data_IF_639058160724
#
_entry.id   IF_639058160724
#
_cell.length_a   1.000
_cell.length_b   1.000
_cell.length_c   1.000
_cell.angle_alpha   90.00
_cell.angle_beta   90.00
_cell.angle_gamma   90.00
#
_symmetry.space_group_name_H-M   'P 1'
#
loop_
_entity.id
_entity.type
_entity.pdbx_description
1 polymer ?
#
# COMPACT_ATOMS: atom_id res chain seq x y z
N UNK A 1 61.28 15.60 -55.96
CA UNK A 1 61.86 15.82 -54.66
C UNK A 1 60.78 14.95 -53.65
N UNK A 2 60.70 14.02 -53.66
CA UNK A 2 59.92 12.68 -52.95
C UNK A 2 60.71 12.07 -51.61
N UNK A 3 59.41 12.45 -50.49
CA UNK A 3 59.70 11.13 -49.75
C UNK A 3 60.64 11.08 -48.21
N UNK A 4 60.80 10.75 -47.19
CA UNK A 4 59.51 9.91 -46.67
C UNK A 4 58.70 9.73 -45.30
N UNK A 5 57.47 9.18 -45.27
CA UNK A 5 57.05 8.28 -44.07
C UNK A 5 58.22 8.26 -42.66
N UNK A 6 57.52 8.44 -41.85
CA UNK A 6 58.04 7.50 -40.20
C UNK A 6 56.58 6.91 -39.50
N UNK A 7 56.93 5.92 -39.77
CA UNK A 7 55.86 5.08 -38.86
C UNK A 7 55.94 4.87 -37.22
N UNK A 8 55.10 5.83 -36.46
CA UNK A 8 55.64 5.16 -35.04
C UNK A 8 54.47 4.11 -34.33
N UNK A 9 54.66 2.79 -34.17
CA UNK A 9 53.82 1.90 -33.50
C UNK A 9 55.02 1.62 -32.51
N UNK A 10 54.39 1.80 -31.45
CA UNK A 10 54.86 1.16 -29.77
C UNK A 10 53.97 0.75 -29.05
N UNK A 11 53.18 -0.15 -28.73
CA UNK A 11 52.65 -1.15 -28.19
C UNK A 11 53.30 -0.80 -26.49
N UNK A 12 52.36 -0.87 -25.31
CA UNK A 12 52.59 -1.52 -24.46
C UNK A 12 51.21 -2.00 -23.86
N UNK A 13 51.04 -3.09 -23.51
CA UNK A 13 50.31 -3.86 -22.50
C UNK A 13 49.34 -4.08 -21.54
N UNK A 14 48.20 -4.67 -21.65
CA UNK A 14 48.20 -5.28 -20.88
C UNK A 14 47.60 -5.36 -19.48
N UNK A 15 45.69 -5.26 -19.53
CA UNK A 15 45.52 -5.33 -18.29
C UNK A 15 43.76 -6.43 -18.46
N UNK A 16 44.07 -7.57 -18.45
CA UNK A 16 43.39 -8.88 -18.37
C UNK A 16 43.10 -9.15 -16.84
N UNK A 17 42.01 -8.78 -16.71
CA UNK A 17 40.97 -8.68 -15.28
C UNK A 17 40.14 -10.40 -15.69
N UNK A 18 41.36 -10.97 -15.11
CA UNK A 18 40.32 -12.45 -14.99
C UNK A 18 39.46 -12.64 -13.80
N UNK A 19 38.00 -12.30 -13.99
CA UNK A 19 37.31 -12.08 -13.12
C UNK A 19 36.40 -13.91 -12.57
N UNK A 20 37.37 -14.26 -11.53
CA UNK A 20 37.16 -15.61 -10.92
C UNK A 20 35.34 -15.32 -10.96
N UNK A 21 34.85 -16.06 -11.75
CA UNK A 21 33.41 -17.12 -11.51
C UNK A 21 33.60 -18.05 -10.33
N UNK A 22 33.40 -18.02 -9.35
CA UNK A 22 33.35 -18.41 -8.13
C UNK A 22 31.80 -18.75 -8.48
N UNK A 23 31.76 -20.21 -8.63
CA UNK A 23 30.66 -21.52 -8.72
C UNK A 23 29.53 -21.14 -8.03
N UNK A 24 28.52 -20.61 -8.16
CA UNK A 24 26.46 -20.77 -7.51
C UNK A 24 26.28 -22.12 -7.22
N UNK A 25 26.45 -22.08 -5.49
CA UNK A 25 26.20 -24.15 -5.13
C UNK A 25 24.26 -23.43 -5.63
N UNK A 26 23.47 -24.74 -6.13
CA UNK A 26 22.43 -24.69 -6.12
C UNK A 26 22.03 -25.21 -4.56
N UNK A 27 21.34 -24.38 -3.74
CA UNK A 27 20.54 -24.51 -2.31
C UNK A 27 19.67 -25.14 -3.02
N UNK A 28 19.50 -26.19 -2.06
CA UNK A 28 17.63 -27.15 -2.70
C UNK A 28 17.38 -26.78 -1.55
N UNK A 29 15.63 -26.15 -1.80
CA UNK A 29 14.85 -25.80 -0.65
C UNK A 29 14.01 -27.36 -0.91
N UNK A 30 13.92 -27.86 0.08
CA UNK A 30 13.15 -29.00 0.63
C UNK A 30 11.81 -28.35 0.82
N UNK A 31 10.71 -28.03 0.35
CA UNK A 31 9.44 -27.70 0.03
C UNK A 31 8.76 -29.34 1.04
N UNK A 32 8.56 -28.84 2.52
CA UNK A 32 7.81 -29.79 3.44
C UNK A 32 6.37 -29.08 3.24
N UNK A 33 5.19 -29.88 1.93
CA UNK A 33 3.72 -30.26 2.29
C UNK A 33 3.71 -30.31 3.80
N UNK A 34 3.02 -29.41 4.22
CA UNK A 34 2.02 -29.64 5.64
C UNK A 34 0.81 -29.78 4.66
N UNK A 35 0.10 -31.61 4.82
CA UNK A 35 -1.30 -31.56 4.70
C UNK A 35 -2.14 -31.37 6.00
N UNK A 36 -3.56 -30.83 5.94
CA UNK A 36 -4.24 -30.26 6.87
C UNK A 36 -4.85 -31.34 7.54
N UNK A 37 -4.48 -32.09 8.18
CA UNK A 37 -5.83 -33.40 8.57
C UNK A 37 -6.76 -32.61 8.97
N UNK A 38 -8.12 -32.50 7.97
CA UNK A 38 -9.57 -32.13 8.33
C UNK A 38 -10.27 -33.52 9.60
N UNK A 39 -10.15 -32.91 10.33
CA UNK A 39 -10.88 -33.97 11.64
C UNK A 39 -12.57 -33.23 11.73
N UNK A 40 -13.38 -33.93 11.28
CA UNK A 40 -15.02 -33.38 10.94
C UNK A 40 -15.08 -34.13 12.78
N UNK A 41 -15.58 -33.45 13.45
CA UNK A 41 -16.28 -33.51 14.56
C UNK A 41 -17.97 -33.47 14.70
N UNK A 42 -18.41 -34.38 14.58
CA UNK A 42 -20.10 -35.02 14.82
C UNK A 42 -20.49 -33.91 15.97
N UNK A 43 -21.05 -32.71 15.34
CA UNK A 43 -22.30 -31.92 16.59
C UNK A 43 -23.20 -32.39 17.32
N UNK A 44 -23.32 -32.76 18.05
CA UNK A 44 -24.48 -33.22 18.89
C UNK A 44 -25.79 -32.84 18.66
N UNK A 45 -26.81 -32.99 18.72
CA UNK A 45 -27.92 -32.18 19.05
C UNK A 45 -28.69 -32.26 20.12
N UNK A 46 -28.97 -31.22 20.88
CA UNK A 46 -29.72 -31.30 22.22
C UNK A 46 -30.79 -31.39 21.89
N UNK A 47 -31.45 -32.13 23.40
CA UNK A 47 -32.89 -32.75 23.18
C UNK A 47 -33.69 -31.31 23.07
N UNK A 48 -34.98 -31.50 22.16
CA UNK A 48 -36.26 -30.58 22.47
C UNK A 48 -36.91 -30.85 23.91
N UNK A 49 -36.91 -30.03 24.63
CA UNK A 49 -37.35 -29.84 26.17
C UNK A 49 -38.57 -29.28 25.62
N UNK A 50 -40.02 -29.85 25.86
CA UNK A 50 -41.36 -29.77 25.58
C UNK A 50 -41.82 -29.04 26.73
N UNK A 51 -41.63 -28.07 26.67
CA UNK A 51 -42.65 -26.89 27.99
C UNK A 51 -44.02 -27.09 28.00
N UNK A 52 -44.57 -27.88 29.14
CA UNK A 52 -46.09 -28.02 29.20
C UNK A 52 -46.23 -26.48 29.45
N UNK A 53 -47.72 -26.32 28.89
CA UNK A 53 -48.69 -24.87 29.22
C UNK A 53 -49.15 -24.94 30.25
N UNK A 54 -49.30 -24.77 31.04
CA UNK A 54 -50.03 -24.26 31.78
C UNK A 54 -51.46 -23.31 31.47
N UNK A 55 -52.52 -24.26 31.05
CA UNK A 55 -53.71 -23.78 30.99
C UNK A 55 -54.45 -23.03 32.36
N UNK A 56 -54.37 -21.91 32.37
CA UNK A 56 -55.26 -21.03 32.95
C UNK A 56 -57.12 -21.56 33.19
N UNK A 57 -57.63 -21.35 34.11
CA UNK A 57 -58.86 -21.64 34.07
C UNK A 57 -59.65 -20.20 33.24
N UNK A 58 -60.35 -20.25 32.49
CA UNK A 58 -61.41 -19.40 31.56
C UNK A 58 -62.65 -18.52 32.72
N UNK A 59 -62.56 -18.42 33.90
CA UNK A 59 -63.86 -18.10 34.67
C UNK A 59 -63.84 -16.63 35.26
N UNK A 60 -62.95 -15.70 35.19
CA UNK A 60 -62.78 -14.71 35.88
C UNK A 60 -62.29 -13.17 34.56
N UNK A 61 -62.51 -13.33 33.52
CA UNK A 61 -63.04 -12.19 32.37
C UNK A 61 -64.28 -11.77 32.74
N UNK A 62 -64.03 -10.46 33.12
CA UNK A 62 -65.27 -9.11 33.58
C UNK A 62 -65.40 -8.61 32.33
N UNK A 63 -66.65 -8.75 31.63
CA UNK A 63 -67.20 -8.36 30.50
C UNK A 63 -67.16 -7.31 30.74
N UNK A 64 -66.56 -5.85 31.71
CA UNK A 64 -66.98 -4.44 30.95
C UNK A 64 -65.42 -3.90 30.34
N UNK A 65 -66.15 -4.04 29.29
CA UNK A 65 -65.26 -3.53 27.91
C UNK A 65 -65.57 -2.02 27.80
N UNK A 66 -65.98 -1.56 28.61
CA UNK A 66 -65.92 0.00 28.89
C UNK A 66 -64.81 0.59 29.80
N UNK A 67 -64.37 -0.02 31.07
CA UNK A 67 -62.98 0.57 31.37
C UNK A 67 -61.81 -0.05 30.51
N UNK A 68 -61.75 -1.49 29.91
CA UNK A 68 -60.84 -1.13 29.06
C UNK A 68 -59.67 -0.20 27.94
N UNK A 69 -60.56 0.90 27.81
CA UNK A 69 -60.75 1.61 26.81
C UNK A 69 -59.91 2.99 26.91
N UNK A 70 -59.51 2.99 28.99
CA UNK A 70 -59.43 4.23 29.51
C UNK A 70 -58.09 3.99 29.71
N UNK A 71 -57.89 3.34 30.43
CA UNK A 71 -56.00 2.15 30.41
C UNK A 71 -54.78 2.31 29.52
N UNK A 72 -55.55 2.32 28.25
CA UNK A 72 -53.87 1.98 27.02
C UNK A 72 -54.10 2.82 26.41
N UNK A 73 -54.55 4.56 26.95
CA UNK A 73 -54.53 5.81 26.33
C UNK A 73 -53.29 6.25 26.67
N UNK A 74 -52.50 5.94 27.52
CA UNK A 74 -50.88 7.01 27.75
C UNK A 74 -49.84 6.52 26.29
N UNK A 75 -50.34 7.73 25.15
CA UNK A 75 -49.49 7.66 24.52
C UNK A 75 -47.97 8.10 24.83
N UNK A 76 -47.35 8.09 26.37
CA UNK A 76 -46.17 8.56 26.63
C UNK A 76 -45.46 7.14 27.36
N UNK A 77 -46.53 5.75 27.66
CA UNK A 77 -45.44 5.26 27.98
C UNK A 77 -44.41 4.29 26.63
N UNK A 78 -43.73 4.67 26.82
CA UNK A 78 -42.57 4.24 26.41
C UNK A 78 -42.69 2.60 26.53
N UNK A 79 -42.23 1.43 25.57
CA UNK A 79 -42.59 0.11 26.03
C UNK A 79 -41.35 -0.03 27.20
N UNK A 80 -41.66 -1.40 27.76
CA UNK A 80 -40.60 -1.58 28.51
C UNK A 80 -39.14 -1.93 27.95
N UNK A 81 -38.13 -1.04 28.08
CA UNK A 81 -36.70 -0.65 27.59
C UNK A 81 -36.70 -2.38 27.73
N UNK A 82 -36.22 -2.88 26.92
CA UNK A 82 -35.41 -4.71 27.08
C UNK A 82 -34.09 -4.60 27.68
N UNK A 83 -34.22 -5.52 28.31
CA UNK A 83 -33.45 -5.82 29.63
C UNK A 83 -32.26 -5.93 28.48
N UNK A 84 -30.44 -5.47 29.08
CA UNK A 84 -29.44 -4.98 27.81
C UNK A 84 -29.47 -6.59 27.44
N UNK A 85 -28.81 -6.36 26.07
CA UNK A 85 -28.80 -7.53 25.55
C UNK A 85 -27.51 -7.83 26.14
N UNK A 86 -27.66 -9.59 26.55
CA UNK A 86 -26.34 -9.83 27.26
C UNK A 86 -24.84 -9.36 26.25
N UNK A 87 -23.95 -9.54 26.92
CA UNK A 87 -22.68 -8.86 25.74
C UNK A 87 -22.11 -10.03 25.20
N UNK A 88 -21.66 -10.15 23.62
CA UNK A 88 -21.48 -10.92 23.12
C UNK A 88 -19.74 -11.19 23.69
N UNK A 89 -19.33 -12.82 23.43
CA UNK A 89 -18.32 -12.89 24.28
C UNK A 89 -17.29 -12.31 23.72
N UNK A 90 -16.24 -12.11 24.13
CA UNK A 90 -14.90 -11.83 23.50
C UNK A 90 -14.47 -12.79 21.93
N UNK A 91 -14.00 -12.40 21.23
CA UNK A 91 -13.94 -13.10 19.51
C UNK A 91 -12.63 -13.03 18.99
N UNK A 92 -11.70 -13.86 18.81
CA UNK A 92 -10.44 -13.84 17.85
C UNK A 92 -10.63 -12.58 17.06
N UNK A 93 -9.83 -11.10 16.69
CA UNK A 93 -10.17 -10.27 15.46
C UNK A 93 -9.68 -10.90 14.15
N UNK A 94 -10.92 -10.62 13.75
CA UNK A 94 -10.56 -11.14 12.56
C UNK A 94 -9.68 -10.70 11.34
N UNK A 95 -9.31 -9.39 11.70
CA UNK A 95 -8.31 -8.70 10.78
C UNK A 95 -6.51 -9.55 11.22
N UNK A 96 -6.52 -9.48 12.48
CA UNK A 96 -5.04 -10.52 12.78
C UNK A 96 -5.49 -11.34 12.89
N UNK A 97 -6.27 -12.20 13.20
CA UNK A 97 -6.47 -13.73 13.30
C UNK A 97 -5.62 -14.30 14.51
N UNK A 98 -6.02 -13.15 15.41
CA UNK A 98 -5.28 -13.68 16.96
C UNK A 98 -3.71 -12.77 16.89
N UNK A 99 -3.17 -12.19 15.85
CA UNK A 99 -1.39 -12.32 15.78
C UNK A 99 -1.35 -10.85 16.45
N UNK A 100 -2.63 -9.98 16.71
CA UNK A 100 -1.94 -8.79 17.74
C UNK A 100 -1.04 -7.57 16.34
N UNK A 101 -0.99 -7.97 15.42
CA UNK A 101 -0.08 -7.43 14.52
C UNK A 101 -0.92 -7.72 12.88
N UNK A 102 -0.60 -6.70 12.00
CA UNK A 102 -1.09 -6.91 10.90
C UNK A 102 0.03 -6.47 9.64
N UNK A 103 0.53 -6.60 8.82
CA UNK A 103 1.11 -6.17 8.04
C UNK A 103 0.82 -5.14 7.33
N UNK A 104 2.33 -3.79 7.20
CA UNK A 104 1.84 -2.67 7.62
C UNK A 104 1.41 -2.18 6.24
N UNK A 105 0.00 -1.41 5.93
CA UNK A 105 -0.62 -1.52 4.97
C UNK A 105 0.31 -0.47 3.72
N UNK A 106 0.73 0.03 4.22
CA UNK A 106 1.90 1.07 3.76
C UNK A 106 3.19 0.46 2.70
N UNK A 107 3.62 0.10 3.51
CA UNK A 107 4.71 -0.64 2.38
C UNK A 107 4.72 -2.27 2.42
N UNK A 108 3.65 -2.77 2.48
CA UNK A 108 2.88 -4.23 2.14
C UNK A 108 3.51 -5.25 2.86
N UNK A 109 4.52 -5.20 3.83
CA UNK A 109 5.16 -6.10 4.57
C UNK A 109 6.92 -5.92 3.89
N UNK A 110 7.30 -4.54 3.41
CA UNK A 110 8.62 -4.92 2.66
C UNK A 110 9.47 -4.19 3.71
N UNK A 111 8.75 -2.95 4.51
CA UNK A 111 9.52 -2.73 5.87
C UNK A 111 10.04 -1.08 5.44
N UNK A 112 10.21 -0.92 3.65
CA UNK A 112 10.74 0.23 2.79
C UNK A 112 10.18 0.53 2.05
N UNK A 113 9.82 1.69 1.86
CA UNK A 113 9.13 2.47 0.61
C UNK A 113 10.17 2.98 -0.34
N UNK A 114 10.24 3.30 -1.94
CA UNK A 114 11.05 4.27 -2.59
C UNK A 114 11.07 5.68 -2.08
N UNK A 115 12.16 6.48 -2.28
CA UNK A 115 12.06 7.72 -1.85
C UNK A 115 11.47 8.30 -2.87
N UNK A 116 11.20 7.88 -3.94
CA UNK A 116 10.20 8.36 -4.84
C UNK A 116 8.55 8.25 -4.14
N UNK A 117 8.40 7.59 -3.41
CA UNK A 117 6.81 7.08 -3.79
C UNK A 117 6.14 6.14 -4.38
N UNK A 118 5.23 5.49 -3.93
CA UNK A 118 4.58 4.45 -5.20
C UNK A 118 4.01 5.04 -6.44
N UNK A 119 3.86 6.18 -6.34
CA UNK A 119 3.71 6.61 -7.59
C UNK A 119 4.32 6.50 -8.71
N UNK A 120 4.11 5.69 -10.29
CA UNK A 120 4.41 5.00 -11.33
C UNK A 120 5.02 6.26 -11.82
N UNK A 121 4.19 7.57 -12.10
CA UNK A 121 4.32 8.77 -12.85
C UNK A 121 4.74 10.15 -11.95
N UNK A 122 5.07 11.27 -12.53
CA UNK A 122 5.15 12.53 -12.21
C UNK A 122 4.22 13.08 -11.79
N UNK A 123 3.94 14.18 -10.84
CA UNK A 123 3.00 15.02 -11.04
C UNK A 123 3.38 16.38 -11.51
N UNK A 124 2.83 16.73 -12.90
CA UNK A 124 2.95 17.52 -13.79
C UNK A 124 1.60 18.30 -13.44
N UNK A 125 1.69 19.76 -13.27
CA UNK A 125 0.74 21.27 -13.08
C UNK A 125 1.01 22.07 -14.16
N UNK A 126 -0.17 21.60 -15.43
CA UNK A 126 0.12 22.28 -16.69
C UNK A 126 0.48 23.58 -16.75
N UNK A 127 -0.12 24.24 -15.93
CA UNK A 127 -0.05 25.87 -15.21
C UNK A 127 1.09 26.45 -14.85
N UNK A 128 2.12 25.45 -14.52
CA UNK A 128 3.58 26.15 -13.70
C UNK A 128 4.21 25.10 -14.39
N UNK A 129 4.22 24.68 -15.74
CA UNK A 129 5.32 23.76 -16.41
C UNK A 129 6.23 24.66 -16.93
N UNK A 130 5.93 25.59 -17.49
CA UNK A 130 6.97 26.52 -18.13
C UNK A 130 7.82 27.23 -17.21
N UNK A 131 9.24 27.05 -16.87
CA UNK A 131 10.28 27.43 -16.30
C UNK A 131 11.19 26.04 -15.44
N UNK A 132 10.15 25.47 -15.80
CA UNK A 132 9.95 23.74 -14.45
C UNK A 132 11.65 22.68 -15.19
N UNK A 133 12.27 22.15 -13.91
CA UNK A 133 13.57 21.62 -14.26
C UNK A 133 13.35 19.99 -14.44
N UNK A 134 13.68 19.63 -15.08
CA UNK A 134 13.83 18.37 -15.71
C UNK A 134 15.23 17.76 -15.71
N UNK A 135 15.49 16.45 -15.62
CA UNK A 135 16.58 15.51 -16.07
C UNK A 135 16.35 14.29 -16.59
N UNK A 136 16.29 14.18 -17.97
CA UNK A 136 16.09 12.80 -18.13
C UNK A 136 17.15 11.63 -17.63
N UNK A 137 16.35 10.54 -17.64
CA UNK A 137 17.08 9.18 -17.09
C UNK A 137 17.28 8.83 -18.62
N UNK A 138 17.29 8.69 -19.41
CA UNK A 138 18.20 8.54 -20.82
C UNK A 138 18.65 9.54 -21.34
N UNK A 139 20.50 9.76 -21.42
CA UNK A 139 20.84 11.11 -22.10
C UNK A 139 19.75 11.06 -23.65
N UNK A 140 19.74 12.42 -23.99
CA UNK A 140 19.29 13.20 -24.91
C UNK A 140 20.30 13.71 -25.88
N UNK A 141 21.09 13.51 -26.98
CA UNK A 141 22.14 14.61 -27.33
C UNK A 141 23.00 14.58 -26.83
N UNK A 142 23.03 13.75 -25.31
CA UNK A 142 24.46 14.05 -24.74
C UNK A 142 23.96 14.63 -23.75
N UNK A 143 22.77 15.40 -23.52
CA UNK A 143 22.04 16.04 -22.82
C UNK A 143 21.25 15.29 -21.61
N UNK A 144 21.61 15.55 -20.27
CA UNK A 144 20.33 15.23 -19.77
C UNK A 144 19.78 16.18 -18.71
N UNK A 145 20.03 17.43 -18.39
CA UNK A 145 19.61 18.53 -17.42
C UNK A 145 18.78 19.68 -18.20
N UNK A 146 17.85 19.67 -18.17
CA UNK A 146 16.48 20.19 -19.39
C UNK A 146 15.60 21.17 -18.39
N UNK A 147 15.24 22.29 -19.37
CA UNK A 147 14.16 23.03 -18.69
C UNK A 147 13.49 23.72 -19.68
N UNK A 148 12.34 23.90 -19.35
CA UNK A 148 10.69 23.80 -20.67
C UNK A 148 10.70 25.56 -20.57
N UNK A 149 10.76 25.66 -21.91
CA UNK A 149 10.57 27.03 -22.36
C UNK A 149 9.30 27.48 -22.43
N UNK A 150 8.37 26.15 -23.49
CA UNK A 150 6.88 26.09 -24.20
C UNK A 150 6.80 25.42 -23.82
N UNK A 151 5.18 25.65 -24.16
CA UNK A 151 4.20 24.09 -23.63
C UNK A 151 2.76 24.60 -25.26
N UNK A 152 2.88 23.64 -25.75
CA UNK A 152 1.87 23.81 -26.80
C UNK A 152 0.47 22.83 -26.67
N UNK A 153 -0.10 23.48 -27.43
CA UNK A 153 -1.40 21.96 -26.71
C UNK A 153 -2.20 22.69 -25.99
N UNK A 154 -4.00 22.81 -26.10
CA UNK A 154 -4.73 23.03 -24.83
C UNK A 154 -5.29 22.09 -24.44
N UNK A 155 -5.79 20.65 -24.74
CA UNK A 155 -6.04 19.61 -24.12
C UNK A 155 -4.45 18.80 -23.57
N UNK A 156 -5.02 17.79 -23.12
CA UNK A 156 -3.75 17.23 -22.18
C UNK A 156 -3.42 16.26 -22.72
N UNK A 157 -4.19 15.70 -24.20
CA UNK A 157 -3.57 14.45 -24.89
C UNK A 157 -3.08 15.19 -25.93
N UNK A 158 -2.81 16.49 -26.28
CA UNK A 158 -2.15 16.92 -27.14
C UNK A 158 -0.69 17.79 -26.29
N UNK A 159 -0.80 18.55 -25.32
CA UNK A 159 0.23 18.95 -24.67
C UNK A 159 1.20 18.55 -25.09
N UNK A 160 2.28 19.08 -25.37
CA UNK A 160 3.53 19.29 -25.68
C UNK A 160 4.61 19.95 -25.07
N UNK A 161 5.61 19.63 -24.12
CA UNK A 161 6.76 20.63 -24.45
C UNK A 161 7.71 20.74 -25.03
N UNK A 162 8.47 22.03 -25.02
CA UNK A 162 9.56 22.30 -25.90
C UNK A 162 11.03 22.68 -24.43
N UNK A 163 11.82 21.40 -24.28
CA UNK A 163 13.04 21.76 -23.42
C UNK A 163 13.55 21.68 -23.94
N UNK A 164 14.69 22.71 -23.37
CA UNK A 164 16.33 22.89 -23.67
C UNK A 164 17.16 22.61 -22.82
N UNK A 165 18.18 21.94 -23.20
CA UNK A 165 19.13 21.71 -22.31
C UNK A 165 19.69 23.32 -21.71
N UNK A 166 19.92 22.92 -20.16
CA UNK A 166 20.63 23.88 -19.50
C UNK A 166 22.09 23.91 -18.99
N UNK A 167 22.80 22.49 -19.38
CA UNK A 167 24.24 22.36 -19.63
C UNK A 167 24.70 22.47 -20.89
N UNK A 168 25.65 23.04 -20.95
CA UNK A 168 26.82 23.12 -22.19
C UNK A 168 26.54 23.99 -23.22
N UNK A 169 27.25 24.63 -24.03
CA UNK A 169 27.90 25.86 -24.95
C UNK A 169 26.59 25.66 -26.15
N UNK A 170 26.51 24.58 -26.70
CA UNK A 170 25.18 24.30 -27.67
C UNK A 170 24.00 24.01 -27.12
N UNK A 171 23.22 25.09 -27.67
CA UNK A 171 21.59 24.64 -27.20
C UNK A 171 21.06 23.54 -27.95
N UNK A 172 20.96 22.54 -27.07
CA UNK A 172 20.21 21.66 -27.82
C UNK A 172 18.15 21.78 -27.53
N UNK A 173 18.07 21.52 -28.56
CA UNK A 173 16.00 21.43 -28.11
C UNK A 173 14.89 20.49 -28.47
N UNK A 174 14.21 19.38 -28.00
CA UNK A 174 13.78 18.59 -28.16
C UNK A 174 12.25 18.97 -27.29
N UNK A 175 11.29 18.29 -28.18
CA UNK A 175 9.73 18.25 -28.05
C UNK A 175 9.44 17.42 -27.30
N UNK A 176 8.70 17.09 -26.26
CA UNK A 176 8.47 15.98 -25.59
C UNK A 176 6.67 15.65 -25.19
N UNK A 177 6.21 15.05 -25.17
CA UNK A 177 4.80 15.21 -24.82
C UNK A 177 4.64 14.80 -23.22
N UNK A 178 3.30 15.37 -23.41
CA UNK A 178 2.54 15.29 -21.66
C UNK A 178 2.82 14.11 -21.00
N UNK A 179 2.69 12.54 -22.01
CA UNK A 179 3.01 11.49 -21.32
C UNK A 179 3.79 10.74 -20.96
N UNK A 180 4.73 11.07 -21.69
CA UNK A 180 6.23 11.14 -21.76
C UNK A 180 7.08 11.67 -20.38
N UNK A 181 6.88 13.06 -20.53
CA UNK A 181 7.25 13.69 -19.07
C UNK A 181 6.92 13.13 -17.74
N UNK A 182 5.56 12.62 -18.32
CA UNK A 182 5.03 12.54 -16.89
C UNK A 182 5.48 10.68 -16.14
N UNK A 183 6.27 9.88 -17.46
CA UNK A 183 6.86 8.66 -17.01
C UNK A 183 8.17 9.09 -16.54
N UNK A 184 8.59 8.26 -15.37
CA UNK A 184 9.27 8.31 -14.18
C UNK A 184 10.50 7.63 -14.76
N UNK A 185 10.10 6.46 -15.19
CA UNK A 185 11.54 5.72 -16.35
C UNK A 185 12.44 6.80 -17.35
N UNK A 186 11.12 7.43 -18.19
CA UNK A 186 12.14 8.42 -18.96
C UNK A 186 12.45 9.91 -18.17
N UNK A 187 11.99 10.45 -17.66
CA UNK A 187 12.20 11.81 -17.15
C UNK A 187 11.84 12.12 -15.45
N UNK A 188 12.65 12.88 -14.61
CA UNK A 188 13.00 13.27 -13.11
C UNK A 188 12.41 14.58 -12.99
N UNK A 189 11.50 15.16 -12.15
CA UNK A 189 11.45 16.20 -12.17
C UNK A 189 12.52 16.85 -10.93
N UNK A 190 13.16 17.94 -11.21
CA UNK A 190 13.30 18.84 -10.47
C UNK A 190 15.13 18.32 -10.69
N UNK A 191 16.18 18.88 -10.29
CA UNK A 191 17.57 18.07 -10.60
C UNK A 191 18.24 17.01 -10.21
N UNK A 192 18.40 16.14 -10.60
CA UNK A 192 18.60 14.71 -10.40
C UNK A 192 19.87 14.33 -11.04
N UNK A 193 21.17 14.07 -9.88
CA UNK A 193 22.13 13.31 -10.27
C UNK A 193 22.10 12.09 -11.15
N UNK A 194 23.12 11.79 -11.67
CA UNK A 194 23.63 10.72 -11.94
C UNK A 194 23.50 9.25 -11.41
N UNK A 195 23.74 9.38 -10.04
CA UNK A 195 23.94 8.13 -9.05
C UNK A 195 22.31 8.27 -8.44
N UNK A 196 21.41 9.10 -8.22
CA UNK A 196 20.05 9.06 -7.80
C UNK A 196 19.17 8.10 -9.06
N UNK A 197 19.58 9.00 -9.85
CA UNK A 197 18.84 7.99 -11.34
C UNK A 197 19.42 6.41 -11.34
N UNK A 198 20.71 5.96 -10.96
CA UNK A 198 20.56 4.38 -10.94
C UNK A 198 20.67 4.07 -9.68
N UNK A 199 20.66 4.53 -8.84
CA UNK A 199 20.34 4.35 -7.76
C UNK A 199 18.57 4.19 -7.46
N UNK A 200 17.81 5.48 -8.27
CA UNK A 200 16.48 5.32 -7.88
C UNK A 200 15.95 3.83 -8.21
N UNK A 201 16.12 2.94 -8.47
CA UNK A 201 15.97 1.62 -8.38
C UNK A 201 15.78 0.92 -7.45
N UNK A 202 16.75 1.31 -6.35
CA UNK A 202 17.30 0.39 -5.24
C UNK A 202 17.05 1.73 -3.51
N UNK A 203 16.83 3.05 -4.13
CA UNK A 203 16.48 4.08 -3.22
C UNK A 203 15.50 3.98 -2.41
N UNK A 204 15.29 2.81 -1.06
CA UNK A 204 14.45 2.57 0.06
C UNK A 204 14.78 3.52 1.10
N UNK A 205 13.95 4.02 1.16
CA UNK A 205 13.82 4.65 2.91
C UNK A 205 13.01 3.64 3.67
N UNK A 206 13.47 3.61 4.97
CA UNK A 206 12.27 2.90 5.92
C UNK A 206 10.81 3.47 5.62
N UNK A 207 9.56 2.50 5.85
CA UNK A 207 8.55 2.85 5.86
C UNK A 207 8.38 3.79 7.11
N UNK A 208 7.71 4.92 7.00
CA UNK A 208 7.63 6.05 7.63
C UNK A 208 6.53 5.42 8.81
N UNK A 209 5.83 4.75 8.37
CA UNK A 209 4.46 4.19 9.38
C UNK A 209 4.53 2.57 10.15
N UNK A 210 5.75 1.95 9.96
CA UNK A 210 6.24 0.77 10.52
C UNK A 210 7.74 1.07 10.88
N UNK A 211 8.19 1.69 10.57
CA UNK A 211 9.82 2.29 11.17
C UNK A 211 10.73 1.21 10.76
N UNK A 212 10.47 0.25 9.33
CA UNK A 212 11.37 -0.85 9.11
C UNK A 212 10.55 -2.25 9.74
N UNK A 213 9.75 -1.94 10.38
CA UNK A 213 9.33 -3.29 11.41
C UNK A 213 8.29 -3.93 10.05
N UNK A 214 7.84 -3.92 9.50
CA UNK A 214 7.53 -4.37 8.81
C UNK A 214 5.54 -4.52 9.00
N UNK A 215 5.53 -4.87 10.13
CA UNK A 215 3.60 -4.63 10.65
C UNK A 215 3.54 -3.68 11.33
N UNK A 216 2.00 -3.35 11.62
CA UNK A 216 1.68 -2.49 12.14
C UNK A 216 0.84 -3.27 13.40
N UNK A 217 0.87 -2.75 14.66
CA UNK A 217 -0.19 -2.99 15.84
C UNK A 217 -1.94 -2.89 14.98
N UNK A 218 -2.38 -4.07 15.08
CA UNK A 218 -3.93 -4.13 14.46
C UNK A 218 -4.73 -3.46 14.98
N UNK A 219 -4.99 -2.30 13.86
CA UNK A 219 -5.43 -1.40 14.20
C UNK A 219 -7.10 -1.38 14.47
N UNK A 220 -8.02 -3.15 14.65
CA UNK A 220 -8.77 -3.35 14.70
C UNK A 220 -8.80 -4.19 16.39
N UNK A 221 -8.02 -4.50 16.99
CA UNK A 221 -8.00 -5.19 18.61
C UNK A 221 -6.65 -4.30 19.07
N UNK A 222 -6.46 -3.22 19.06
CA UNK A 222 -5.22 -2.38 19.14
C UNK A 222 -3.77 -3.19 19.58
N UNK A 223 -3.95 -4.46 19.01
CA UNK A 223 -2.54 -5.05 19.82
C UNK A 223 -3.19 -6.25 21.10
N UNK A 224 -4.32 -6.48 21.30
CA UNK A 224 -4.98 -7.23 22.01
C UNK A 224 -5.11 -8.69 21.61
N UNK A 225 -4.96 -8.91 20.00
CA UNK A 225 -5.55 -9.97 19.38
C UNK A 225 -7.20 -10.85 19.53
N UNK A 226 -7.91 -9.84 20.29
CA UNK A 226 -9.24 -10.27 20.37
C UNK A 226 -10.42 -8.92 20.56
N UNK A 227 -11.73 -8.91 19.96
CA UNK A 227 -12.39 -8.11 20.27
C UNK A 227 -13.68 -7.98 20.86
N UNK A 228 -14.04 -7.52 21.97
CA UNK A 228 -14.95 -7.39 23.11
C UNK A 228 -14.83 -7.79 24.32
N UNK A 229 -12.64 -7.43 24.46
CA UNK A 229 -12.54 -7.72 26.07
C UNK A 229 -12.97 -5.45 26.82
N UNK A 230 -13.20 -6.51 27.84
CA UNK A 230 -13.44 -4.81 28.44
C UNK A 230 -12.18 -4.56 29.25
N UNK A 231 -12.19 -3.27 29.35
CA UNK A 231 -10.32 -2.48 29.83
C UNK A 231 -10.08 -3.44 31.69
N UNK A 232 -11.68 -3.40 32.34
CA UNK A 232 -11.27 -4.52 33.78
C UNK A 232 -10.81 -5.88 33.75
N UNK A 233 -10.85 -6.47 32.36
CA UNK A 233 -10.51 -7.92 32.38
C UNK A 233 -9.02 -7.84 31.53
N UNK A 234 -8.14 -6.38 31.17
CA UNK A 234 -6.89 -5.97 31.02
C UNK A 234 -5.72 -6.32 32.14
N UNK A 235 -6.48 -5.82 33.02
CA UNK A 235 -5.43 -5.85 34.35
C UNK A 235 -4.69 -7.14 34.85
N UNK A 236 -5.81 -8.09 34.70
CA UNK A 236 -5.45 -9.45 35.30
C UNK A 236 -4.75 -10.57 34.52
N UNK A 237 -4.61 -10.34 33.52
CA UNK A 237 -3.68 -10.71 32.30
C UNK A 237 -2.21 -10.65 31.89
#
# INVERSE_FOLDING_TARGET
MESPLYLGVKILVGLVILFECRAFQPFSIKLYSLQPQLSLGSGFYPDDQKQEEETLPYSQQSTDWRLRRHELANPRALPPLDPPRPRAPPRTCPLCLGRQYVKCNVCRGSGEIPKTGFSKNNKVNLSKTVGSRWTACRSRGGHRHFEVIQKKGSRASETSFELTNTCGEEKYRIWVTLAEIKNKKEWRQGWVTLGEIEDGMEDRRPCNKCKAFRAIICPQCEGAGMIGLQDNDKETA
#
